data_IF_869270450391
#
_entry.id   IF_869270450391
#
_cell.length_a   1.000
_cell.length_b   1.000
_cell.length_c   1.000
_cell.angle_alpha   90.00
_cell.angle_beta   90.00
_cell.angle_gamma   90.00
#
_symmetry.space_group_name_H-M   'P 1'
#
loop_
_entity.id
_entity.type
_entity.pdbx_description
1 polymer ?
#
# COMPACT_ATOMS: atom_id res chain seq x y z
N UNK A 1 4.55 4.67 -2.16
CA UNK A 1 5.67 5.67 -2.44
C UNK A 1 4.56 7.34 -2.27
N UNK A 2 5.57 8.06 -2.01
CA UNK A 2 5.66 9.56 -1.59
C UNK A 2 6.20 10.25 -2.65
N UNK A 3 6.09 11.45 -3.43
CA UNK A 3 6.57 11.82 -4.53
C UNK A 3 7.31 13.29 -3.98
N UNK A 4 9.08 12.97 -4.09
CA UNK A 4 9.89 14.93 -3.95
C UNK A 4 8.92 15.71 -4.82
N UNK A 5 9.17 16.91 -3.34
CA UNK A 5 8.94 17.81 -4.52
C UNK A 5 7.15 18.71 -3.94
N UNK A 6 6.45 17.59 -3.55
CA UNK A 6 5.20 18.30 -3.18
C UNK A 6 4.88 18.74 -1.76
N UNK A 7 3.92 19.82 -1.32
CA UNK A 7 3.74 20.36 -0.06
C UNK A 7 4.41 19.57 1.34
N UNK A 8 4.06 18.34 0.78
CA UNK A 8 4.66 17.43 2.17
C UNK A 8 5.36 16.50 1.89
N UNK A 9 6.55 16.78 2.63
CA UNK A 9 7.68 15.70 2.24
C UNK A 9 7.64 14.43 2.51
N UNK A 10 8.28 13.33 1.97
CA UNK A 10 7.91 11.92 1.85
C UNK A 10 8.22 11.75 3.36
N UNK A 11 9.25 12.14 4.27
CA UNK A 11 9.40 12.17 5.80
C UNK A 11 8.15 12.38 6.85
N UNK A 12 7.90 13.41 5.94
CA UNK A 12 6.30 14.47 6.88
C UNK A 12 5.10 13.84 6.85
N UNK A 13 4.82 13.28 5.35
CA UNK A 13 4.01 12.16 5.51
C UNK A 13 4.28 11.12 6.21
N UNK A 14 5.37 10.16 6.24
CA UNK A 14 5.34 9.30 6.74
C UNK A 14 4.82 9.90 8.78
N UNK A 15 5.27 10.53 8.95
CA UNK A 15 4.85 11.38 10.55
C UNK A 15 3.38 11.22 10.73
N UNK A 16 3.23 12.17 9.52
CA UNK A 16 1.26 12.38 9.45
C UNK A 16 0.47 11.23 9.37
N UNK A 17 1.15 10.38 8.40
CA UNK A 17 0.75 8.70 8.21
C UNK A 17 0.84 7.55 9.98
N UNK A 18 1.22 7.96 10.15
CA UNK A 18 2.09 7.30 11.79
C UNK A 18 0.93 7.92 12.84
N UNK A 19 1.01 9.36 13.06
CA UNK A 19 -0.22 9.67 14.02
C UNK A 19 -1.60 9.21 13.30
N UNK A 20 -2.03 9.71 12.29
CA UNK A 20 -3.15 8.63 11.81
C UNK A 20 -3.73 7.40 12.15
N UNK A 21 -2.42 6.30 11.81
CA UNK A 21 -2.59 5.01 12.16
C UNK A 21 -2.74 4.72 13.63
N UNK A 22 -2.01 5.17 14.07
CA UNK A 22 -2.16 5.63 15.83
C UNK A 22 -3.86 6.24 16.27
N UNK A 23 -4.52 6.98 16.33
CA UNK A 23 -5.34 7.20 15.89
C UNK A 23 -6.76 6.01 16.09
N UNK A 24 -6.13 5.54 14.61
CA UNK A 24 -6.88 4.35 14.08
C UNK A 24 -6.52 2.92 14.61
N UNK A 25 -5.42 2.59 15.61
CA UNK A 25 -5.08 1.67 15.77
C UNK A 25 -5.70 1.61 17.51
N UNK A 26 -6.17 3.00 17.95
CA UNK A 26 -6.91 3.53 19.26
C UNK A 26 -8.23 2.98 19.25
N UNK A 27 -8.91 3.61 18.14
CA UNK A 27 -10.11 3.33 17.93
C UNK A 27 -10.49 1.68 17.39
N UNK A 28 -9.84 1.01 16.64
CA UNK A 28 -9.78 -0.05 16.39
C UNK A 28 -8.55 -1.16 16.78
N UNK A 29 -8.43 -1.41 18.16
CA UNK A 29 -7.47 -2.33 18.75
C UNK A 29 -7.32 -3.57 17.75
N UNK A 30 -6.11 -3.88 17.47
CA UNK A 30 -5.68 -5.88 16.88
C UNK A 30 -6.16 -6.98 18.14
N UNK A 31 -7.19 -7.97 17.23
CA UNK A 31 -7.51 -8.39 17.86
C UNK A 31 -7.01 -10.16 18.24
N UNK A 32 -6.03 -10.16 17.16
CA UNK A 32 -5.18 -11.91 17.09
C UNK A 32 -4.11 -11.25 16.23
N UNK A 33 -3.02 -11.63 17.34
CA UNK A 33 -2.25 -11.56 16.82
C UNK A 33 -0.54 -12.48 17.12
N UNK A 34 -0.26 -13.06 15.69
CA UNK A 34 0.79 -14.45 16.14
C UNK A 34 2.06 -13.91 16.89
N UNK A 35 2.87 -15.05 17.34
CA UNK A 35 4.05 -14.62 17.50
C UNK A 35 5.00 -14.12 16.38
N UNK A 36 4.71 -14.68 15.16
CA UNK A 36 5.37 -14.67 13.93
C UNK A 36 5.36 -13.21 13.98
N UNK A 37 4.07 -12.69 13.22
CA UNK A 37 3.77 -11.74 13.43
C UNK A 37 4.51 -10.66 14.03
N UNK A 38 4.45 -10.69 15.58
CA UNK A 38 4.99 -9.81 16.71
C UNK A 38 6.78 -10.10 16.17
N UNK A 39 7.35 -11.01 16.13
CA UNK A 39 8.94 -11.38 15.59
C UNK A 39 9.10 -10.03 14.35
N UNK A 40 8.19 -10.32 13.08
CA UNK A 40 8.58 -9.75 12.41
C UNK A 40 8.14 -8.23 12.14
N UNK A 41 6.85 -7.54 12.71
CA UNK A 41 7.38 -6.43 12.90
C UNK A 41 8.19 -5.56 13.83
N UNK A 42 8.60 -6.38 15.13
CA UNK A 42 9.81 -5.93 15.85
C UNK A 42 10.74 -6.22 14.89
N UNK A 43 10.98 -6.91 13.67
CA UNK A 43 12.38 -7.04 13.11
C UNK A 43 12.27 -5.74 11.85
N UNK A 44 11.34 -5.15 11.51
CA UNK A 44 11.11 -4.10 10.82
C UNK A 44 11.32 -3.09 11.40
N UNK A 45 10.39 -2.76 12.93
CA UNK A 45 11.39 -1.58 13.66
C UNK A 45 12.72 -1.84 14.41
N UNK A 46 12.89 -2.79 14.22
CA UNK A 46 14.89 -2.73 14.49
C UNK A 46 15.48 -2.63 13.74
N UNK A 47 15.18 -2.87 12.46
CA UNK A 47 15.73 -2.70 11.00
C UNK A 47 15.82 -1.23 10.88
N UNK A 48 14.66 -0.58 10.51
CA UNK A 48 14.51 0.75 10.52
C UNK A 48 14.91 1.90 11.64
N UNK A 49 14.99 1.59 12.70
CA UNK A 49 15.64 2.59 13.88
C UNK A 49 16.64 2.76 13.54
N UNK A 50 17.85 1.48 12.46
CA UNK A 50 19.43 1.94 12.47
C UNK A 50 18.83 2.28 10.61
N UNK A 51 18.66 1.80 10.32
CA UNK A 51 19.20 2.34 8.73
C UNK A 51 18.14 3.41 7.90
N UNK A 52 17.28 3.71 8.59
CA UNK A 52 15.90 4.95 8.46
C UNK A 52 15.10 5.20 9.45
N UNK A 53 13.81 5.36 9.62
CA UNK A 53 13.06 5.96 10.57
C UNK A 53 11.66 5.60 10.93
N UNK A 54 11.58 4.76 12.03
CA UNK A 54 10.69 4.07 12.36
C UNK A 54 9.57 4.65 13.47
N UNK A 55 8.52 4.98 12.65
CA UNK A 55 7.26 5.74 13.73
C UNK A 55 6.36 4.75 14.24
N UNK A 56 5.87 4.36 15.35
CA UNK A 56 5.20 3.18 16.05
C UNK A 56 4.73 3.98 17.00
N UNK A 57 4.15 3.02 17.95
CA UNK A 57 2.95 3.40 19.44
C UNK A 57 4.04 1.89 19.99
N UNK A 58 3.31 2.43 21.52
CA UNK A 58 4.17 1.61 22.54
C UNK A 58 3.97 -0.29 22.32
N UNK A 59 2.86 -0.34 21.82
CA UNK A 59 2.64 -1.87 21.08
C UNK A 59 2.85 -1.97 20.01
N UNK A 60 2.27 -3.20 19.21
CA UNK A 60 2.41 -3.57 18.14
C UNK A 60 1.52 -3.28 16.89
N UNK A 61 0.51 -2.33 17.81
CA UNK A 61 -0.78 -1.57 16.63
C UNK A 61 -0.80 -1.24 15.32
N UNK A 62 0.56 -0.77 15.32
CA UNK A 62 0.69 -0.15 13.63
C UNK A 62 2.43 0.05 14.19
N UNK A 63 2.77 0.26 12.83
CA UNK A 63 4.03 0.72 12.52
C UNK A 63 4.63 1.13 11.11
N UNK A 64 5.22 2.55 10.77
CA UNK A 64 5.12 3.58 9.65
C UNK A 64 6.72 3.04 9.47
N UNK A 65 7.56 2.47 8.57
CA UNK A 65 8.53 2.38 8.24
C UNK A 65 9.26 3.46 7.00
N UNK A 66 10.39 4.02 7.27
CA UNK A 66 11.06 5.14 5.90
C UNK A 66 11.90 4.92 6.12
N UNK A 67 12.91 5.09 4.59
CA UNK A 67 13.84 5.15 4.50
C UNK A 67 14.36 5.98 2.77
N UNK A 68 15.26 7.48 2.98
CA UNK A 68 15.40 7.89 2.15
C UNK A 68 15.88 7.60 1.17
N UNK A 69 16.66 5.95 1.04
CA UNK A 69 17.43 5.94 -0.30
C UNK A 69 16.77 4.40 -0.54
N UNK A 70 15.90 4.13 -0.14
CA UNK A 70 14.75 3.13 -0.19
C UNK A 70 13.66 3.52 -1.75
N UNK A 71 13.97 2.68 -2.62
CA UNK A 71 12.58 3.24 -3.75
C UNK A 71 12.11 1.49 -4.30
N UNK A 72 12.16 0.89 -3.71
CA UNK A 72 11.59 -0.58 -4.15
C UNK A 72 10.55 -0.72 -3.43
N UNK A 73 9.63 -1.67 -4.01
CA UNK A 73 8.12 -2.31 -3.06
C UNK A 73 9.49 -3.21 -2.32
N UNK A 74 8.49 -2.62 -0.77
CA UNK A 74 8.89 -3.47 0.53
C UNK A 74 7.86 -5.05 0.13
N UNK A 75 8.54 -6.04 0.91
CA UNK A 75 7.79 -7.85 1.31
C UNK A 75 6.88 -6.97 2.27
N UNK A 76 5.82 -7.89 1.80
CA UNK A 76 4.99 -7.08 3.06
C UNK A 76 4.81 -7.71 4.44
N UNK A 77 4.51 -6.56 4.98
CA UNK A 77 4.34 -6.84 6.51
C UNK A 77 3.37 -6.45 7.01
N UNK A 78 2.43 -7.32 7.75
CA UNK A 78 0.70 -7.55 7.89
C UNK A 78 0.57 -6.30 9.14
N UNK A 79 -0.41 -6.28 9.75
CA UNK A 79 -0.89 -5.70 10.60
C UNK A 79 -1.06 -4.49 10.67
N UNK A 80 -0.90 -3.64 9.80
CA UNK A 80 -0.95 -1.75 9.44
C UNK A 80 0.92 -1.71 9.90
N UNK A 81 1.30 -2.36 9.69
CA UNK A 81 3.26 -2.19 9.16
C UNK A 81 3.05 -1.43 7.42
N UNK A 82 3.24 -0.50 7.44
CA UNK A 82 3.33 0.56 5.92
C UNK A 82 4.78 0.82 5.79
N UNK A 83 5.54 0.43 4.67
CA UNK A 83 6.60 1.42 4.41
C UNK A 83 5.97 2.44 3.50
N UNK A 84 6.63 3.54 3.66
CA UNK A 84 6.73 4.86 2.92
C UNK A 84 8.13 4.93 2.47
N UNK A 85 8.01 5.05 1.06
CA UNK A 85 9.05 4.76 -0.16
C UNK A 85 9.08 6.60 -0.60
N UNK A 86 10.46 7.27 -1.00
CA UNK A 86 10.03 8.36 -1.51
C UNK A 86 10.46 7.97 -2.97
N UNK A 87 9.58 9.05 -3.70
CA UNK A 87 10.12 8.96 -5.16
C UNK A 87 9.98 10.18 -6.29
N UNK A 88 10.94 10.06 -7.07
CA UNK A 88 11.54 11.30 -7.87
C UNK A 88 9.72 11.90 -8.73
N UNK A 89 9.62 10.81 -9.55
CA UNK A 89 8.13 10.92 -10.51
C UNK A 89 7.24 9.44 -9.94
N UNK A 90 6.47 9.55 -10.02
CA UNK A 90 5.38 9.00 -9.75
C UNK A 90 5.08 7.92 -10.46
N UNK A 91 5.68 8.00 -11.66
CA UNK A 91 5.99 7.50 -13.38
C UNK A 91 7.39 6.33 -13.36
N UNK A 92 8.21 6.27 -12.43
CA UNK A 92 9.33 5.22 -11.79
C UNK A 92 8.62 4.43 -11.28
N UNK A 93 7.51 4.06 -10.40
CA UNK A 93 6.52 3.56 -10.12
C UNK A 93 6.10 1.96 -10.86
N UNK A 94 5.55 2.34 -12.00
CA UNK A 94 5.44 0.89 -12.61
C UNK A 94 5.98 -0.09 -12.86
N UNK A 95 7.15 0.49 -13.50
CA UNK A 95 8.14 -0.81 -13.80
C UNK A 95 8.60 -1.84 -12.35
N UNK A 96 8.39 -1.02 -10.62
CA UNK A 96 8.51 -1.76 -9.65
C UNK A 96 7.21 -2.81 -9.41
N UNK A 97 6.28 -2.19 -10.31
CA UNK A 97 5.19 -3.48 -10.16
C UNK A 97 5.16 -4.49 -11.16
N UNK A 98 4.00 -5.42 -10.54
CA UNK A 98 3.82 -7.11 -11.30
C UNK A 98 2.57 -7.34 -10.80
N UNK A 99 2.09 -8.39 -11.93
CA UNK A 99 0.54 -9.36 -11.59
C UNK A 99 0.53 -9.08 -10.37
N UNK A 100 1.30 -9.79 -9.13
CA UNK A 100 1.54 -9.46 -7.51
C UNK A 100 0.75 -8.21 -6.95
N UNK A 101 0.68 -7.19 -7.71
CA UNK A 101 0.94 -5.77 -6.75
C UNK A 101 -0.74 -5.80 -7.30
N UNK A 102 -2.08 -6.49 -6.52
CA UNK A 102 -3.36 -6.47 -7.23
C UNK A 102 -4.01 -5.22 -7.07
N UNK A 103 -3.99 -4.00 -6.73
CA UNK A 103 -4.27 -2.92 -6.15
C UNK A 103 -3.44 -2.01 -5.76
N UNK A 104 -3.71 -0.78 -6.47
CA UNK A 104 -3.12 0.76 -6.54
C UNK A 104 -3.78 1.79 -6.14
N UNK A 105 -3.83 1.54 -4.29
CA UNK A 105 -4.52 3.49 -4.43
C UNK A 105 -3.70 4.50 -4.93
N UNK A 106 -4.47 5.23 -5.18
CA UNK A 106 -3.98 6.40 -5.96
C UNK A 106 -4.41 7.83 -5.40
N UNK A 107 -4.00 9.03 -5.10
CA UNK A 107 -3.86 10.29 -5.00
C UNK A 107 -2.79 11.35 -5.57
N UNK A 108 -3.33 11.49 -7.11
CA UNK A 108 -2.20 12.28 -7.41
C UNK A 108 -2.61 13.47 -8.59
N UNK A 109 -3.76 13.71 -8.25
CA UNK A 109 -4.75 14.71 -8.85
C UNK A 109 -4.73 14.48 -10.36
N UNK A 110 -4.61 15.14 -11.49
CA UNK A 110 -5.06 15.18 -12.30
C UNK A 110 -3.68 13.85 -13.21
N UNK A 111 -2.84 13.85 -13.10
CA UNK A 111 -2.32 12.42 -13.68
C UNK A 111 -2.48 10.92 -13.12
N UNK A 112 -3.90 10.96 -12.46
CA UNK A 112 -3.72 9.86 -11.92
C UNK A 112 -4.40 8.53 -13.02
N UNK A 113 -5.01 8.84 -14.13
CA UNK A 113 -5.53 8.49 -15.91
C UNK A 113 -4.46 7.90 -16.08
N UNK A 114 -3.40 8.77 -16.10
CA UNK A 114 -2.13 8.18 -16.80
C UNK A 114 -1.13 7.16 -16.10
N UNK A 115 -1.38 7.26 -14.77
CA UNK A 115 -0.70 6.28 -13.83
C UNK A 115 -1.53 5.10 -13.73
N UNK A 116 -2.40 5.38 -13.49
CA UNK A 116 -3.54 4.13 -13.51
C UNK A 116 -3.32 3.53 -14.99
N UNK A 117 -3.09 3.91 -16.38
CA UNK A 117 -3.05 2.84 -17.40
C UNK A 117 -1.12 2.48 -17.10
N UNK A 118 -0.39 3.08 -17.00
CA UNK A 118 0.92 2.53 -16.49
C UNK A 118 0.64 1.51 -15.94
N UNK A 119 0.18 1.69 -14.66
CA UNK A 119 0.21 0.55 -13.14
C UNK A 119 -0.13 -0.95 -13.86
N UNK A 120 -1.75 -0.53 -14.99
CA UNK A 120 -2.43 -1.62 -15.28
C UNK A 120 -1.62 -2.80 -16.76
N UNK A 121 -0.88 -1.96 -17.72
CA UNK A 121 0.12 -2.54 -18.35
C UNK A 121 1.12 -2.99 -17.87
N UNK A 122 1.28 -3.06 -16.40
CA UNK A 122 2.69 -4.06 -15.33
C UNK A 122 1.69 -4.75 -14.80
N UNK A 123 0.30 -5.08 -14.90
CA UNK A 123 -0.68 -6.41 -14.18
C UNK A 123 -1.14 -5.97 -13.23
N UNK A 124 -1.29 -4.80 -12.58
CA UNK A 124 -1.80 -4.04 -11.62
C UNK A 124 -3.38 -4.23 -12.13
N UNK A 125 -4.49 -4.64 -11.37
CA UNK A 125 -5.85 -5.16 -11.65
C UNK A 125 -6.88 -4.01 -11.14
N UNK A 126 -6.31 -3.10 -9.98
CA UNK A 126 -7.08 -1.70 -9.65
C UNK A 126 -6.40 -0.45 -9.20
N UNK A 127 -7.29 0.30 -9.82
CA UNK A 127 -6.20 1.54 -9.36
C UNK A 127 -7.37 2.88 -8.41
N UNK A 128 -8.06 2.55 -7.66
CA UNK A 128 -8.73 3.34 -7.21
C UNK A 128 -7.77 4.41 -5.83
N UNK A 129 -8.99 5.52 -5.71
CA UNK A 129 -8.60 6.58 -4.96
C UNK A 129 -7.92 5.89 -3.70
N UNK A 130 -7.56 6.67 -3.13
CA UNK A 130 -6.68 6.38 -1.25
C UNK A 130 -8.24 6.05 -0.63
N UNK A 131 -8.10 5.29 0.41
CA UNK A 131 -9.19 5.42 1.18
C UNK A 131 -10.23 3.94 0.48
N UNK A 132 -10.53 4.22 -1.07
CA UNK A 132 -11.51 3.36 -1.04
C UNK A 132 -10.86 1.84 -1.92
N UNK A 133 -9.81 1.21 -1.37
CA UNK A 133 -9.30 0.42 -1.69
C UNK A 133 -9.63 -0.90 -1.13
N UNK A 134 -10.38 -0.89 -0.08
CA UNK A 134 -11.29 -2.00 0.15
C UNK A 134 -12.74 -1.76 0.08
N UNK A 135 -13.38 -1.01 -0.86
CA UNK A 135 -14.71 -0.88 -1.62
C UNK A 135 -14.90 -2.15 -2.29
N UNK A 136 -15.53 -3.12 -1.71
CA UNK A 136 -15.67 -3.85 -3.21
C UNK A 136 -16.52 -3.04 -4.70
N UNK A 137 -15.70 -3.31 -6.03
CA UNK A 137 -16.19 -2.50 -7.42
C UNK A 137 -16.08 -3.69 -8.10
N UNK A 138 -16.51 -3.67 -9.19
CA UNK A 138 -16.57 -4.40 -10.44
C UNK A 138 -15.95 -4.45 -11.38
N UNK A 139 -14.88 -5.02 -12.34
CA UNK A 139 -14.00 -6.24 -12.19
C UNK A 139 -13.61 -6.25 -10.79
N UNK A 140 -13.91 -7.39 -10.09
CA UNK A 140 -12.92 -7.48 -8.69
C UNK A 140 -11.34 -8.78 -8.90
N UNK A 141 -10.03 -8.40 -8.93
CA UNK A 141 -9.43 -9.12 -9.42
C UNK A 141 -9.17 -9.72 -10.69
N UNK A 142 -9.45 -8.56 -11.27
CA UNK A 142 -9.62 -8.62 -12.82
C UNK A 142 -10.92 -9.33 -13.68
N UNK A 143 -11.73 -9.66 -12.91
CA UNK A 143 -13.14 -10.44 -13.31
C UNK A 143 -13.97 -9.98 -12.57
N UNK A 144 -14.94 -10.10 -13.69
CA UNK A 144 -16.79 -10.75 -13.23
C UNK A 144 -16.69 -11.86 -12.53
N UNK A 145 -16.79 -11.71 -11.36
CA UNK A 145 -17.15 -13.00 -10.40
C UNK A 145 -18.85 -14.34 -11.14
N UNK A 146 -19.31 -13.09 -12.28
CA UNK A 146 -20.44 -14.08 -12.35
C UNK A 146 -20.45 -14.58 -13.41
N UNK A 147 -19.36 -14.46 -13.94
CA UNK A 147 -18.69 -14.87 -15.34
C UNK A 147 -18.21 -16.27 -15.06
N UNK A 148 -17.82 -16.24 -13.65
CA UNK A 148 -17.85 -17.58 -13.63
C UNK A 148 -18.36 -18.46 -12.53
N UNK A 149 -20.10 -17.82 -12.50
CA UNK A 149 -20.95 -18.37 -12.30
C UNK A 149 -21.87 -19.03 -13.42
N UNK A 150 -21.39 -18.74 -14.62
CA UNK A 150 -22.54 -18.66 -15.35
C UNK A 150 -21.98 -19.59 -16.68
N UNK A 151 -22.43 -20.40 -17.56
CA UNK A 151 -22.59 -21.29 -18.23
C UNK A 151 -23.27 -20.74 -19.93
N UNK A 152 -22.38 -20.04 -21.15
CA UNK A 152 -22.64 -19.37 -22.29
C UNK A 152 -22.74 -20.61 -22.30
N UNK A 153 -24.67 -20.62 -23.34
CA UNK A 153 -24.57 -21.79 -24.75
C UNK A 153 -25.25 -20.73 -25.80
N UNK A 154 -24.73 -20.93 -26.67
CA UNK A 154 -24.89 -21.05 -28.47
C UNK A 154 -25.99 -21.78 -28.36
N UNK A 155 -27.61 -21.09 -28.89
CA UNK A 155 -28.52 -21.53 -29.63
C UNK A 155 -28.46 -21.28 -30.81
N UNK A 156 -28.29 -22.33 -31.74
CA UNK A 156 -28.16 -22.40 -32.93
C UNK A 156 -29.92 -22.25 -33.50
#
# INVERSE_FOLDING_TARGET
FVERGSSVTPVGFARIFGDALGAAANRRPLREVTPADTIRILSVRAEYDIRGEAYYGKDIGWTVAYNEDESNLADPCYLRTVFVRPVDDIFDIPPLCSVNTQTAGLSVGERGMKLAEALTAQGVERCPAIGNMSLYDAPWDGMFPIERLVRWTSLG
#
